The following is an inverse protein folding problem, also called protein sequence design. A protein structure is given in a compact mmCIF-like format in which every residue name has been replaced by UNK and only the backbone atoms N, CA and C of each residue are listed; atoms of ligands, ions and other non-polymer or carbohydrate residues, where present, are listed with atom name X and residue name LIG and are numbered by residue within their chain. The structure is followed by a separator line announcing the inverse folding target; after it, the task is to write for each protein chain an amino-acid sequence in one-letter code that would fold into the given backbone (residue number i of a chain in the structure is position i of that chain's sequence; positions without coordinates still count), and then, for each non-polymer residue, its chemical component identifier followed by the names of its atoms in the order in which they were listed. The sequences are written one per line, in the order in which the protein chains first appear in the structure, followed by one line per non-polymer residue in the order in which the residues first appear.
data_IF_392850496898
#
_entry.id   IF_392850496898
#
_cell.length_a   1.000
_cell.length_b   1.000
_cell.length_c   1.000
_cell.angle_alpha   90.00
_cell.angle_beta   90.00
_cell.angle_gamma   90.00
#
_symmetry.space_group_name_H-M   'P 1'
#
loop_
_entity.id
_entity.type
_entity.pdbx_description
1 polymer ?
#
# COMPACT_ATOMS: atom_id res chain seq x y z
N UNK A 1 2.33 -0.38 3.93
CA UNK A 1 2.71 0.69 3.03
C UNK A 1 3.89 0.12 2.10
N UNK A 2 3.67 0.08 0.98
CA UNK A 2 4.52 -0.31 -0.35
C UNK A 2 5.67 1.51 -0.36
N UNK A 3 7.09 0.58 0.57
CA UNK A 3 7.85 1.13 0.12
C UNK A 3 8.01 1.31 -1.07
N UNK A 4 7.88 2.45 -1.86
CA UNK A 4 8.48 2.26 -3.52
C UNK A 4 10.13 2.47 -3.65
N UNK A 5 10.57 1.52 -3.63
CA UNK A 5 12.25 1.66 -3.30
C UNK A 5 12.65 1.95 -4.63
N UNK A 6 13.23 2.93 -4.98
CA UNK A 6 13.63 3.05 -6.32
C UNK A 6 14.73 1.97 -6.70
N UNK A 7 14.56 1.30 -7.83
CA UNK A 7 15.08 0.05 -8.41
C UNK A 7 16.57 0.59 -8.61
N UNK A 8 17.60 0.42 -7.74
CA UNK A 8 19.19 0.37 -8.01
C UNK A 8 19.30 -0.37 -9.10
N UNK A 9 20.60 0.10 -9.82
CA UNK A 9 20.89 -1.28 -10.67
C UNK A 9 21.80 -1.89 -10.24
N UNK A 10 22.11 -3.11 -11.01
CA UNK A 10 22.72 -4.40 -10.33
C UNK A 10 24.11 -4.55 -10.76
N UNK A 11 24.34 -3.78 -11.38
CA UNK A 11 25.79 -3.49 -12.17
C UNK A 11 26.66 -2.51 -11.12
N UNK A 12 27.83 -2.68 -10.72
CA UNK A 12 28.79 -2.36 -9.91
C UNK A 12 29.29 -1.28 -10.26
N UNK A 13 29.73 -0.37 -11.40
CA UNK A 13 29.75 0.68 -12.10
C UNK A 13 28.54 1.50 -11.92
N UNK A 14 27.52 1.18 -12.23
CA UNK A 14 26.12 1.53 -12.49
C UNK A 14 26.16 2.10 -10.75
N UNK A 15 25.91 1.32 -10.26
CA UNK A 15 25.84 1.59 -8.39
C UNK A 15 26.82 2.33 -7.90
N UNK A 16 27.62 2.37 -8.13
CA UNK A 16 29.11 3.71 -7.67
C UNK A 16 28.73 4.80 -7.90
N UNK A 17 28.28 4.99 -9.09
CA UNK A 17 27.58 5.99 -9.84
C UNK A 17 26.37 6.68 -8.98
N UNK A 18 25.53 6.18 -9.19
CA UNK A 18 24.36 6.23 -8.39
C UNK A 18 24.37 6.37 -6.95
N UNK A 19 25.00 5.77 -6.04
CA UNK A 19 25.82 6.26 -4.88
C UNK A 19 26.42 7.49 -4.71
N UNK A 20 27.11 8.04 -5.55
CA UNK A 20 28.11 9.20 -6.12
C UNK A 20 27.11 10.47 -5.63
N UNK A 21 26.31 10.16 -6.97
CA UNK A 21 25.43 10.65 -7.36
C UNK A 21 24.39 11.27 -6.25
N UNK A 22 23.60 10.28 -5.91
CA UNK A 22 22.73 10.61 -4.38
C UNK A 22 23.46 11.06 -3.38
N UNK A 23 24.85 11.10 -3.06
CA UNK A 23 25.49 11.58 -1.62
C UNK A 23 25.98 13.03 -2.51
N UNK A 24 26.20 13.66 -3.73
CA UNK A 24 26.35 14.82 -3.79
C UNK A 24 25.28 15.49 -4.14
N UNK A 25 24.04 15.10 -5.03
CA UNK A 25 23.07 15.79 -4.73
C UNK A 25 21.72 16.19 -3.59
N UNK A 26 22.07 17.18 -3.13
CA UNK A 26 21.47 17.80 -1.86
C UNK A 26 20.78 18.18 -2.51
N UNK A 27 19.45 17.66 -2.81
CA UNK A 27 18.06 18.06 -2.26
C UNK A 27 16.82 18.48 -3.72
N UNK A 28 17.35 17.49 -4.68
CA UNK A 28 16.38 17.61 -6.01
C UNK A 28 15.52 16.19 -5.62
N UNK A 29 15.08 15.70 -4.71
CA UNK A 29 13.96 14.91 -4.47
C UNK A 29 12.74 15.51 -3.97
N UNK A 30 12.38 16.69 -4.07
CA UNK A 30 10.54 16.88 -3.61
C UNK A 30 10.27 15.87 -4.71
N UNK A 31 10.24 14.84 -5.25
CA UNK A 31 8.61 14.12 -5.43
C UNK A 31 7.71 13.98 -4.57
N UNK A 32 7.22 15.41 -4.77
CA UNK A 32 5.76 15.52 -4.14
C UNK A 32 4.99 14.64 -4.47
N UNK A 33 3.61 13.49 -4.03
CA UNK A 33 3.25 12.63 -4.69
C UNK A 33 2.42 13.41 -5.93
N UNK A 34 2.15 12.83 -6.53
CA UNK A 34 1.62 13.46 -7.99
C UNK A 34 0.60 14.30 -7.05
N UNK A 35 0.25 15.56 -7.60
CA UNK A 35 -1.13 16.05 -6.92
C UNK A 35 -2.17 15.43 -7.09
N UNK A 36 -2.64 15.06 -6.28
CA UNK A 36 -4.39 14.21 -6.60
C UNK A 36 -5.28 15.31 -7.24
N UNK A 37 -5.93 14.94 -8.34
CA UNK A 37 -7.31 15.51 -9.00
C UNK A 37 -8.12 16.28 -7.74
N UNK A 38 -8.71 17.40 -8.05
CA UNK A 38 -9.76 17.74 -6.80
C UNK A 38 -10.91 16.67 -6.64
N UNK A 39 -11.11 15.82 -7.63
CA UNK A 39 -11.79 14.79 -8.19
C UNK A 39 -11.37 13.57 -7.34
N UNK A 40 -10.10 13.09 -7.19
CA UNK A 40 -9.37 12.05 -6.67
C UNK A 40 -9.49 12.60 -4.98
N UNK A 41 -9.45 13.96 -4.64
CA UNK A 41 -9.39 14.16 -2.96
C UNK A 41 -10.94 14.05 -2.63
N UNK A 42 -11.94 14.60 -2.98
CA UNK A 42 -13.32 14.89 -2.83
C UNK A 42 -13.90 13.03 -2.44
N UNK A 43 -13.18 12.19 -3.62
CA UNK A 43 -14.04 11.06 -3.50
C UNK A 43 -13.02 9.77 -2.92
N UNK A 44 -12.05 10.30 -2.21
CA UNK A 44 -11.00 10.12 -0.68
C UNK A 44 -11.66 10.52 0.38
N UNK A 45 -12.27 11.30 0.67
CA UNK A 45 -13.23 11.68 1.63
C UNK A 45 -14.42 11.60 1.67
N UNK A 46 -15.38 11.15 0.31
CA UNK A 46 -16.49 10.74 0.65
C UNK A 46 -16.67 9.02 1.18
N UNK A 47 -15.63 8.40 0.64
CA UNK A 47 -15.45 6.52 0.96
C UNK A 47 -14.64 6.84 2.00
N UNK A 48 -13.93 7.72 2.97
CA UNK A 48 -13.90 7.97 4.47
C UNK A 48 -15.04 7.98 5.20
N UNK A 49 -16.07 8.44 4.96
CA UNK A 49 -17.14 9.19 5.25
C UNK A 49 -17.63 7.76 5.73
N UNK A 50 -18.02 7.02 3.98
CA UNK A 50 -18.73 5.65 3.99
C UNK A 50 -17.93 4.80 5.17
N UNK A 51 -17.02 4.44 5.13
CA UNK A 51 -16.12 3.67 6.01
C UNK A 51 -15.92 3.16 7.16
N UNK A 52 -15.63 5.01 7.70
CA UNK A 52 -16.28 4.99 9.64
C UNK A 52 -17.18 4.79 10.02
N UNK A 53 -18.38 4.81 9.05
CA UNK A 53 -19.90 3.96 9.49
C UNK A 53 -20.22 3.06 9.05
N UNK A 54 -19.74 2.26 8.09
CA UNK A 54 -19.92 0.99 7.32
C UNK A 54 -18.90 -0.18 8.36
N UNK A 55 -17.57 0.35 8.36
CA UNK A 55 -16.64 -1.10 9.26
C UNK A 55 -16.78 -0.92 10.65
N UNK A 56 -17.41 -0.22 11.28
CA UNK A 56 -18.01 -0.83 13.04
C UNK A 56 -19.42 -1.15 12.92
N UNK A 57 -20.57 -0.87 11.95
CA UNK A 57 -21.52 -1.37 11.73
C UNK A 57 -21.03 -2.59 11.58
N UNK A 58 -20.46 -3.61 10.09
CA UNK A 58 -20.54 -4.15 9.47
C UNK A 58 -19.74 -5.48 11.01
N UNK A 59 -18.92 -5.11 11.58
CA UNK A 59 -18.48 -5.66 13.06
C UNK A 59 -19.46 -5.74 14.12
N UNK A 60 -20.20 -5.19 14.18
CA UNK A 60 -21.36 -4.88 15.00
C UNK A 60 -22.03 -6.35 14.49
N UNK A 61 -22.40 -6.43 13.47
CA UNK A 61 -23.11 -7.42 12.43
C UNK A 61 -22.92 -8.63 12.51
N UNK A 62 -21.21 -8.74 12.45
CA UNK A 62 -20.67 -10.24 12.83
C UNK A 62 -20.76 -10.89 13.92
N UNK A 63 -21.37 -12.51 14.34
CA UNK A 63 -20.95 -13.17 15.27
C UNK A 63 -19.83 -13.84 15.19
N UNK A 64 -19.23 -14.42 16.15
CA UNK A 64 -18.35 -14.98 16.11
C UNK A 64 -17.89 -16.07 15.59
N UNK A 65 -19.10 -17.18 14.74
CA UNK A 65 -18.93 -17.81 13.40
C UNK A 65 -18.87 -17.32 12.32
N UNK A 66 -19.65 -16.30 12.01
CA UNK A 66 -19.45 -15.73 10.85
C UNK A 66 -18.48 -15.02 10.37
N UNK A 67 -17.12 -14.68 11.71
CA UNK A 67 -15.65 -14.31 11.84
C UNK A 67 -14.91 -15.32 11.49
N UNK A 68 -14.98 -16.52 12.49
CA UNK A 68 -14.44 -17.46 12.05
C UNK A 68 -14.46 -18.25 10.79
N UNK A 69 -15.74 -18.27 10.07
CA UNK A 69 -15.74 -18.96 8.72
C UNK A 69 -14.98 -17.70 7.54
N UNK A 70 -15.17 -16.10 7.77
CA UNK A 70 -14.40 -15.50 7.26
C UNK A 70 -12.54 -15.61 6.71
N UNK A 71 -12.32 -15.67 8.12
CA UNK A 71 -10.95 -16.26 8.74
C UNK A 71 -10.45 -17.29 7.58
N UNK A 72 -11.12 -18.48 8.18
CA UNK A 72 -10.74 -19.90 7.40
C UNK A 72 -10.95 -19.60 5.46
N UNK A 73 -11.69 -18.63 4.99
CA UNK A 73 -11.65 -18.82 3.78
C UNK A 73 -10.56 -18.24 3.20
N UNK A 74 -10.48 -17.29 4.15
CA UNK A 74 -9.02 -15.74 4.13
C UNK A 74 -7.84 -16.83 3.88
N UNK A 75 -7.78 -17.45 4.63
CA UNK A 75 -6.98 -18.56 4.86
C UNK A 75 -6.56 -19.51 3.92
N UNK A 76 -7.20 -20.43 3.31
CA UNK A 76 -7.27 -20.66 2.28
C UNK A 76 -6.98 -20.41 0.96
N UNK A 77 -7.42 -19.24 0.88
CA UNK A 77 -6.87 -18.49 -0.46
C UNK A 77 -5.35 -17.88 -0.53
N UNK A 78 -5.13 -17.17 0.26
CA UNK A 78 -3.86 -17.02 1.16
C UNK A 78 -2.63 -18.48 0.87
N UNK A 79 -3.40 -19.50 1.31
CA UNK A 79 -2.13 -20.84 1.27
C UNK A 79 -2.25 -21.16 0.25
N UNK A 80 -3.47 -21.79 -1.14
CA UNK A 80 -3.92 -22.46 -1.88
C UNK A 80 -2.72 -21.99 -3.37
N UNK A 81 -2.34 -20.81 -3.12
CA UNK A 81 -0.90 -20.11 -3.89
C UNK A 81 0.39 -20.52 -3.41
N UNK A 82 0.37 -21.68 -2.65
CA UNK A 82 2.14 -21.61 -1.82
C UNK A 82 2.36 -23.33 -1.94
N UNK A 83 0.89 -24.02 -3.14
CA UNK A 83 1.37 -25.45 -3.46
C UNK A 83 1.53 -24.83 -5.23
N UNK A 84 2.99 -24.51 -5.05
CA UNK A 84 3.99 -24.54 -6.61
C UNK A 84 5.10 -24.15 -6.45
#
# INVERSE_FOLDING_TARGET
MRRSSKKLPKDVNQLAYEIVRLSTEEGQESKQPPKRSAISEYLSEIGHKGGLKGGPARAKKLSAKKRKEIAKKAAAVRWKKKKA
#
